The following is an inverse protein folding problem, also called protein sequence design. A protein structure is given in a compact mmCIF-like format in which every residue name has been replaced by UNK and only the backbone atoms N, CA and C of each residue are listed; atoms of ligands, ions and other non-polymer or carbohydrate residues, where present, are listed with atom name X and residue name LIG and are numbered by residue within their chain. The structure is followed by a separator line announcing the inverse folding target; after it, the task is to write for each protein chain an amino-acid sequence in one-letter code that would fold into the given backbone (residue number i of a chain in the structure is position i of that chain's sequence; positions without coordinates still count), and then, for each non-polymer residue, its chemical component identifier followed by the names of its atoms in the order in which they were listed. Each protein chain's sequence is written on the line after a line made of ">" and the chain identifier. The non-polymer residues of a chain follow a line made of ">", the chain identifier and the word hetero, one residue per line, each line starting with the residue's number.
data_IF_113360973400
#
_entry.id   IF_113360973400
#
_cell.length_a   1.000
_cell.length_b   1.000
_cell.length_c   1.000
_cell.angle_alpha   90.00
_cell.angle_beta   90.00
_cell.angle_gamma   90.00
#
_symmetry.space_group_name_H-M   'P 1'
#
loop_
_entity.id
_entity.type
_entity.pdbx_description
1 polymer ?
#
# COMPACT_ATOMS: atom_id res chain seq x y z
N UNK A 1 -5.06 5.20 -29.85
CA UNK A 1 -3.84 6.06 -29.51
C UNK A 1 -3.97 5.67 -28.03
N UNK A 2 -3.13 4.80 -27.40
CA UNK A 2 -3.16 3.75 -26.10
C UNK A 2 -2.13 4.91 -25.20
N UNK A 3 -2.61 5.33 -24.24
CA UNK A 3 -1.44 6.13 -23.34
C UNK A 3 -1.33 5.19 -22.23
N UNK A 4 0.09 4.86 -22.17
CA UNK A 4 0.18 3.72 -20.90
C UNK A 4 1.19 4.73 -20.11
N UNK A 5 1.49 4.85 -18.73
CA UNK A 5 2.36 5.32 -18.21
C UNK A 5 3.01 4.08 -17.66
N UNK A 6 4.21 4.21 -16.66
CA UNK A 6 4.77 2.83 -16.27
C UNK A 6 4.13 2.04 -15.48
N UNK A 7 4.40 0.68 -15.99
CA UNK A 7 4.21 -0.77 -15.17
C UNK A 7 5.04 -1.07 -14.45
N UNK A 8 5.10 -0.87 -12.93
CA UNK A 8 5.66 -2.14 -12.30
C UNK A 8 6.08 -3.34 -12.41
N UNK A 9 6.95 -3.29 -13.76
CA UNK A 9 7.51 -5.20 -13.78
C UNK A 9 7.46 -5.73 -12.60
N UNK A 10 6.56 -6.37 -12.05
CA UNK A 10 6.56 -7.52 -11.13
C UNK A 10 6.53 -8.73 -11.83
N UNK A 11 7.77 -9.05 -11.86
CA UNK A 11 7.69 -10.53 -13.45
C UNK A 11 7.23 -11.66 -12.09
N UNK A 12 5.46 -12.12 -13.07
CA UNK A 12 5.26 -13.50 -12.56
C UNK A 12 6.58 -14.74 -12.93
N UNK A 13 7.00 -15.39 -11.68
CA UNK A 13 7.66 -16.89 -11.85
C UNK A 13 7.28 -17.28 -10.95
N UNK A 14 6.88 -18.65 -10.90
CA UNK A 14 6.14 -19.19 -9.47
C UNK A 14 7.18 -20.10 -9.23
N UNK A 15 7.74 -20.34 -7.73
CA UNK A 15 8.11 -21.59 -7.04
C UNK A 15 9.50 -21.36 -6.44
N UNK A 16 9.14 -21.38 -4.94
CA UNK A 16 10.40 -22.05 -4.38
C UNK A 16 11.79 -21.12 -3.84
N UNK A 17 11.47 -21.05 -2.05
CA UNK A 17 13.35 -20.86 -1.76
C UNK A 17 13.18 -20.36 -0.70
N UNK A 18 12.91 -20.78 0.86
CA UNK A 18 13.32 -20.55 2.26
C UNK A 18 14.36 -19.24 2.21
N UNK A 19 14.12 -18.15 2.79
CA UNK A 19 15.39 -17.34 3.02
C UNK A 19 15.16 -16.26 3.93
N UNK A 20 15.04 -16.65 5.73
CA UNK A 20 16.00 -15.94 6.31
C UNK A 20 15.42 -14.41 6.77
N UNK A 21 15.05 -14.80 7.45
CA UNK A 21 14.60 -12.99 8.27
C UNK A 21 15.84 -12.69 8.18
N UNK A 22 15.67 -11.31 7.53
CA UNK A 22 16.84 -10.28 8.18
C UNK A 22 15.45 -9.17 9.32
N UNK A 23 16.29 -8.93 10.26
CA UNK A 23 15.80 -8.27 11.15
C UNK A 23 16.41 -6.60 10.97
N UNK A 24 15.04 -5.83 10.71
CA UNK A 24 15.57 -4.39 10.88
C UNK A 24 16.29 -4.50 12.08
N UNK A 25 17.85 -3.96 12.07
CA UNK A 25 18.65 -3.78 13.23
C UNK A 25 18.13 -1.72 12.78
N UNK A 26 17.45 -1.85 14.04
CA UNK A 26 17.18 -0.20 15.04
C UNK A 26 18.38 0.40 15.05
N UNK A 27 19.53 0.21 15.52
CA UNK A 27 20.47 0.61 16.49
C UNK A 27 21.79 1.54 15.78
N UNK A 28 21.66 1.55 14.65
CA UNK A 28 22.28 2.84 13.99
C UNK A 28 21.68 3.81 13.35
N UNK A 29 20.59 4.29 14.77
CA UNK A 29 20.18 5.48 14.40
C UNK A 29 20.50 6.93 15.75
N UNK A 30 21.43 6.41 16.38
CA UNK A 30 21.86 7.09 17.53
C UNK A 30 23.43 6.92 17.86
N UNK A 31 24.40 6.99 17.00
CA UNK A 31 25.65 7.51 17.44
C UNK A 31 26.36 8.51 17.07
N UNK A 32 26.40 10.02 17.43
CA UNK A 32 27.86 10.74 17.32
C UNK A 32 27.63 11.99 18.08
N UNK A 33 27.47 11.97 19.07
CA UNK A 33 28.09 13.73 20.49
C UNK A 33 29.00 12.79 21.16
N UNK A 34 30.37 12.91 20.78
CA UNK A 34 31.48 12.79 21.43
C UNK A 34 31.98 13.91 22.23
N UNK A 35 31.89 13.81 23.45
CA UNK A 35 32.50 14.50 24.13
C UNK A 35 33.80 14.44 24.89
N UNK A 36 34.65 14.86 24.02
CA UNK A 36 35.99 15.13 23.96
C UNK A 36 37.35 14.23 24.63
N UNK A 37 38.35 14.61 23.27
CA UNK A 37 39.67 14.28 23.46
C UNK A 37 40.60 14.96 22.39
N UNK A 38 41.42 15.62 22.86
CA UNK A 38 42.83 17.06 22.46
C UNK A 38 43.58 16.09 21.58
N UNK A 39 44.42 16.61 20.44
CA UNK A 39 45.03 17.14 19.68
C UNK A 39 45.14 16.66 18.31
N UNK A 40 45.08 17.30 17.64
CA UNK A 40 45.50 17.31 15.92
C UNK A 40 44.84 18.17 14.76
N UNK A 41 45.45 19.54 14.65
CA UNK A 41 44.95 20.69 13.85
C UNK A 41 44.49 20.26 11.92
N UNK A 42 43.17 20.55 11.23
CA UNK A 42 42.70 20.58 10.77
C UNK A 42 41.26 20.85 9.81
N UNK A 43 40.75 21.79 9.91
CA UNK A 43 39.59 22.27 9.24
C UNK A 43 38.34 21.57 9.73
N UNK A 44 38.02 21.86 11.37
CA UNK A 44 36.44 21.38 11.47
C UNK A 44 35.11 22.00 10.39
N UNK A 45 34.69 21.62 9.06
CA UNK A 45 33.64 21.93 8.82
C UNK A 45 32.74 21.16 9.41
N UNK A 46 31.58 21.51 9.54
CA UNK A 46 30.19 21.11 10.56
C UNK A 46 30.10 20.16 9.52
N UNK A 47 29.69 18.54 9.42
CA UNK A 47 29.51 17.73 8.72
C UNK A 47 28.18 17.34 8.99
N UNK A 48 27.54 18.71 8.16
CA UNK A 48 26.13 18.83 7.69
C UNK A 48 25.08 17.87 6.19
N UNK A 49 24.62 16.70 6.65
CA UNK A 49 24.46 15.85 5.81
C UNK A 49 23.89 17.12 4.61
N UNK A 50 24.00 16.80 3.30
CA UNK A 50 23.73 17.22 2.03
C UNK A 50 22.48 18.12 1.82
N UNK A 51 21.17 17.80 1.81
CA UNK A 51 19.96 18.47 2.34
C UNK A 51 20.16 19.62 3.70
N UNK A 52 20.95 19.49 4.35
CA UNK A 52 21.37 20.77 5.57
C UNK A 52 21.73 21.87 4.75
N UNK A 53 23.03 21.35 4.04
CA UNK A 53 23.80 22.00 3.43
C UNK A 53 23.07 22.82 2.35
N UNK A 54 22.24 22.14 1.71
CA UNK A 54 21.32 22.95 0.49
C UNK A 54 20.23 23.72 1.38
N UNK A 55 19.62 23.46 2.44
CA UNK A 55 18.54 24.08 2.93
C UNK A 55 19.51 25.16 3.43
N UNK A 56 20.38 25.42 3.82
CA UNK A 56 21.09 26.78 4.65
C UNK A 56 21.68 27.71 3.37
N UNK A 57 22.17 27.01 2.30
CA UNK A 57 22.86 27.56 1.17
C UNK A 57 21.88 27.91 0.20
N UNK A 58 20.84 27.30 0.25
CA UNK A 58 19.44 27.88 -0.91
C UNK A 58 19.39 27.24 -1.68
N UNK A 59 20.01 26.03 -2.00
CA UNK A 59 19.79 25.59 -3.25
C UNK A 59 18.53 25.64 -4.54
N UNK A 60 18.88 26.69 -5.84
CA UNK A 60 17.78 27.19 -6.29
C UNK A 60 16.76 26.12 -6.92
N UNK A 61 17.03 24.98 -7.04
CA UNK A 61 16.51 23.70 -7.94
C UNK A 61 15.73 22.68 -7.09
N UNK A 62 16.22 22.93 -5.84
CA UNK A 62 15.15 22.26 -4.41
C UNK A 62 13.97 23.54 -4.11
N UNK A 63 14.23 24.91 -4.04
CA UNK A 63 13.11 24.88 -4.19
C UNK A 63 12.13 25.47 -5.30
N UNK A 64 12.45 25.46 -6.81
CA UNK A 64 11.69 25.53 -7.53
C UNK A 64 10.84 24.09 -7.90
N UNK A 65 11.46 23.05 -7.38
CA UNK A 65 10.88 21.61 -7.06
C UNK A 65 9.85 21.77 -6.22
N UNK A 66 10.26 22.68 -5.17
CA UNK A 66 9.47 22.25 -4.11
C UNK A 66 7.92 23.07 -4.78
N UNK A 67 8.21 24.46 -4.63
CA UNK A 67 7.38 25.57 -5.35
C UNK A 67 6.52 25.11 -6.21
N UNK A 68 6.72 23.80 -7.29
CA UNK A 68 6.05 23.47 -8.55
C UNK A 68 4.88 22.55 -7.44
N UNK A 69 5.76 21.50 -6.72
CA UNK A 69 5.01 20.40 -5.52
C UNK A 69 4.08 21.33 -4.78
N UNK A 70 4.18 22.30 -4.48
CA UNK A 70 3.25 23.10 -3.54
C UNK A 70 2.11 23.55 -4.43
N UNK A 71 2.74 23.91 -5.39
CA UNK A 71 1.30 24.12 -6.89
C UNK A 71 0.33 23.30 -7.11
N UNK A 72 0.25 21.86 -7.24
CA UNK A 72 0.25 20.50 -7.90
C UNK A 72 -0.93 20.28 -6.31
N UNK A 73 -0.55 20.84 -5.27
CA UNK A 73 -1.05 20.26 -3.84
C UNK A 73 -2.31 21.12 -4.04
N UNK A 74 -1.61 22.84 -4.18
CA UNK A 74 -3.54 23.60 -4.60
C UNK A 74 -4.22 23.42 -5.82
N UNK A 75 -3.81 22.72 -6.97
CA UNK A 75 -4.70 22.50 -7.93
C UNK A 75 -5.41 21.10 -8.20
N UNK A 76 -4.83 20.20 -6.89
CA UNK A 76 -5.27 18.95 -6.69
C UNK A 76 -6.64 19.22 -5.51
N UNK A 77 -6.08 20.25 -4.50
CA UNK A 77 -7.16 20.49 -3.67
C UNK A 77 -8.76 21.26 -4.36
N UNK A 78 -7.97 21.87 -4.94
CA UNK A 78 -9.20 22.70 -6.06
C UNK A 78 -10.21 22.00 -7.05
N UNK A 79 -9.39 20.76 -7.48
CA UNK A 79 -10.41 19.49 -8.23
C UNK A 79 -10.63 18.78 -7.16
N UNK A 80 -11.02 19.15 -5.62
CA UNK A 80 -11.32 18.05 -4.92
C UNK A 80 -10.29 16.50 -4.69
N UNK A 81 -8.71 16.95 -5.28
CA UNK A 81 -7.97 15.76 -5.22
C UNK A 81 -7.38 15.53 -3.72
N UNK A 82 -7.92 15.50 -3.11
CA UNK A 82 -7.23 15.96 -1.44
C UNK A 82 -6.08 14.76 -0.98
N UNK A 83 -6.89 13.18 -1.61
CA UNK A 83 -5.95 12.36 -1.09
C UNK A 83 -4.30 12.20 -1.79
N UNK A 84 -4.44 12.53 -3.07
CA UNK A 84 -3.30 12.93 -3.66
C UNK A 84 -2.60 14.05 -3.26
N UNK A 85 -3.38 15.16 -3.06
CA UNK A 85 -2.79 16.41 -2.27
C UNK A 85 -2.30 16.21 -1.04
N UNK A 86 -3.07 15.16 -0.36
CA UNK A 86 -2.04 15.32 1.20
C UNK A 86 -0.91 13.96 0.66
N UNK A 87 -0.70 13.09 0.29
CA UNK A 87 -0.01 12.27 -0.34
C UNK A 87 1.39 13.10 -0.31
N UNK A 88 1.08 13.53 -1.16
CA UNK A 88 2.07 14.95 -2.02
C UNK A 88 2.89 15.66 -0.38
N UNK A 89 1.38 16.71 0.05
CA UNK A 89 2.06 17.11 1.16
C UNK A 89 3.01 16.68 2.32
N UNK A 90 2.47 15.59 2.58
CA UNK A 90 3.20 14.34 4.06
C UNK A 90 4.49 14.10 3.47
N UNK A 91 4.84 13.88 1.59
CA UNK A 91 6.51 13.74 0.93
C UNK A 91 7.26 15.02 1.75
N UNK A 92 6.60 16.26 1.51
CA UNK A 92 7.27 17.50 1.44
C UNK A 92 7.38 17.99 3.11
N UNK A 93 6.91 17.33 3.95
CA UNK A 93 6.89 18.06 5.39
C UNK A 93 7.81 16.85 5.70
N UNK A 94 8.29 15.59 4.86
CA UNK A 94 9.66 15.25 5.24
C UNK A 94 9.34 14.28 6.97
N UNK A 95 8.12 13.65 6.99
CA UNK A 95 7.73 13.08 8.21
C UNK A 95 8.30 11.35 8.04
N UNK A 96 8.31 10.84 6.66
CA UNK A 96 8.76 9.61 6.56
C UNK A 96 7.34 8.46 7.23
N UNK A 97 8.24 7.49 7.67
CA UNK A 97 7.39 6.12 8.30
C UNK A 97 6.11 5.56 7.48
N UNK A 98 5.19 5.39 8.37
CA UNK A 98 4.03 4.88 8.00
C UNK A 98 2.37 5.65 7.90
N UNK A 99 1.84 6.07 7.27
CA UNK A 99 0.64 6.94 6.87
C UNK A 99 -0.38 6.21 7.16
N UNK A 100 -1.17 6.10 7.80
CA UNK A 100 -2.29 4.84 8.27
C UNK A 100 -3.46 5.38 7.45
N UNK A 101 -4.00 4.72 6.64
CA UNK A 101 -5.27 5.35 5.61
C UNK A 101 -6.40 5.34 5.82
N UNK A 102 -8.08 5.76 6.16
CA UNK A 102 -8.65 5.03 6.86
C UNK A 102 -9.45 4.37 5.28
N UNK A 103 -10.32 2.97 5.71
CA UNK A 103 -10.50 2.25 4.85
C UNK A 103 -12.26 2.63 4.36
N UNK A 104 -12.45 4.00 4.66
CA UNK A 104 -13.28 4.82 4.41
C UNK A 104 -12.94 5.64 3.16
N UNK A 105 -11.38 5.58 3.09
CA UNK A 105 -10.89 6.62 1.62
C UNK A 105 -10.88 5.33 0.50
N UNK A 106 -10.63 4.24 0.95
CA UNK A 106 -9.67 3.22 0.00
C UNK A 106 -11.40 3.47 -1.05
N UNK A 107 -12.33 2.93 0.00
CA UNK A 107 -13.47 2.18 -0.58
C UNK A 107 -14.48 3.05 -1.50
N UNK A 108 -13.53 4.58 -1.50
CA UNK A 108 -14.39 5.15 -2.40
C UNK A 108 -13.70 5.35 -3.78
N UNK A 109 -13.38 4.22 -4.10
CA UNK A 109 -12.22 3.73 -5.37
C UNK A 109 -12.69 2.37 -6.11
N UNK A 110 -13.31 2.93 -7.01
CA UNK A 110 -13.84 1.13 -8.11
C UNK A 110 -12.35 0.35 -8.12
N UNK A 111 -11.17 0.47 -8.29
CA UNK A 111 -10.04 -0.36 -8.75
C UNK A 111 -9.39 -0.80 -6.84
N UNK A 112 -9.93 -0.44 -6.07
CA UNK A 112 -9.62 -0.82 -4.61
C UNK A 112 -10.94 -1.92 -4.30
N UNK A 113 -11.99 -1.72 -4.40
CA UNK A 113 -13.20 -2.32 -4.67
C UNK A 113 -13.02 -3.57 -5.13
N UNK A 114 -12.56 -3.39 -6.98
CA UNK A 114 -12.48 -4.62 -7.19
C UNK A 114 -11.54 -6.01 -6.77
N UNK A 115 -10.10 -4.90 -6.15
CA UNK A 115 -9.46 -6.09 -5.69
C UNK A 115 -9.78 -6.59 -4.28
N UNK A 116 -10.67 -6.35 -3.65
CA UNK A 116 -11.14 -6.33 -2.24
C UNK A 116 -12.20 -7.49 -2.80
N UNK A 117 -13.23 -7.46 -3.76
CA UNK A 117 -14.27 -8.25 -4.25
C UNK A 117 -13.77 -9.50 -4.66
N UNK A 118 -12.40 -9.13 -5.65
CA UNK A 118 -11.79 -10.42 -6.18
C UNK A 118 -11.40 -11.25 -5.04
N UNK A 119 -10.86 -10.72 -3.96
CA UNK A 119 -10.16 -11.76 -2.71
C UNK A 119 -11.53 -12.29 -1.95
N UNK A 120 -12.74 -11.56 -1.91
CA UNK A 120 -13.61 -12.49 -1.13
C UNK A 120 -14.57 -13.33 -2.00
N UNK A 121 -14.06 -13.36 -3.29
CA UNK A 121 -15.09 -14.30 -4.30
C UNK A 121 -14.06 -15.26 -4.22
N UNK A 122 -12.68 -15.55 -4.34
CA UNK A 122 -11.66 -16.08 -3.74
C UNK A 122 -12.07 -17.50 -2.55
N UNK A 123 -12.05 -16.45 -1.59
CA UNK A 123 -12.62 -16.73 0.09
C UNK A 123 -13.78 -17.83 -0.47
N UNK A 124 -14.74 -17.16 -0.92
CA UNK A 124 -16.14 -17.91 -1.01
C UNK A 124 -15.84 -18.83 -2.08
N UNK A 125 -15.47 -19.49 -3.04
CA UNK A 125 -15.54 -20.58 -3.93
C UNK A 125 -14.66 -21.51 -2.88
N UNK A 126 -13.39 -20.93 -2.34
CA UNK A 126 -13.12 -22.08 -1.55
C UNK A 126 -13.60 -22.41 -0.18
N UNK A 127 -14.62 -21.77 0.29
CA UNK A 127 -15.24 -22.04 1.44
C UNK A 127 -16.27 -23.50 0.99
N UNK A 128 -16.79 -22.78 -0.48
CA UNK A 128 -17.83 -23.56 -0.89
C UNK A 128 -17.15 -24.95 -1.25
N UNK A 129 -15.71 -25.19 -2.19
CA UNK A 129 -15.54 -26.65 -2.00
C UNK A 129 -14.63 -26.93 -1.15
N UNK A 130 -14.70 -27.04 -0.02
CA UNK A 130 -14.76 -26.95 0.83
C UNK A 130 -15.97 -28.02 1.48
N UNK A 131 -17.36 -27.32 1.51
CA UNK A 131 -18.01 -27.36 2.32
C UNK A 131 -19.15 -28.42 1.23
N UNK A 132 -18.50 -28.81 0.05
CA UNK A 132 -19.33 -29.97 -0.84
C UNK A 132 -18.58 -31.31 -0.27
N UNK A 133 -17.44 -31.27 0.04
CA UNK A 133 -16.55 -32.38 0.77
C UNK A 133 -17.06 -32.92 2.08
N UNK A 134 -17.72 -32.13 2.99
CA UNK A 134 -18.02 -32.21 4.65
C UNK A 134 -19.02 -33.35 4.38
N UNK A 135 -18.75 -34.16 4.93
CA UNK A 135 -19.90 -35.62 5.26
C UNK A 135 -20.54 -35.06 7.22
N UNK A 136 -21.94 -35.42 6.78
CA UNK A 136 -22.94 -34.92 7.76
C UNK A 136 -21.93 -34.85 9.44
N UNK A 137 -22.59 -34.03 10.19
CA UNK A 137 -21.49 -33.86 11.72
C UNK A 137 -20.27 -33.82 11.44
N UNK A 138 -19.64 -33.40 10.33
CA UNK A 138 -18.33 -33.15 10.40
C UNK A 138 -18.23 -31.63 10.62
N UNK A 139 -16.84 -31.34 11.06
CA UNK A 139 -16.36 -29.81 11.23
C UNK A 139 -14.85 -29.89 10.95
N UNK A 140 -14.58 -28.60 9.93
CA UNK A 140 -12.97 -28.85 9.26
C UNK A 140 -12.77 -27.36 9.51
N UNK A 141 -11.75 -26.83 9.27
CA UNK A 141 -11.49 -25.76 9.42
C UNK A 141 -10.55 -25.00 8.19
N UNK A 142 -10.53 -23.84 7.39
CA UNK A 142 -9.87 -23.22 6.40
C UNK A 142 -8.82 -22.04 6.46
N UNK A 143 -7.58 -22.56 6.44
CA UNK A 143 -6.77 -20.82 6.35
C UNK A 143 -5.71 -20.72 5.47
N UNK A 144 -6.31 -19.68 4.81
CA UNK A 144 -5.80 -19.14 3.54
C UNK A 144 -5.41 -17.97 3.35
N UNK A 145 -4.85 -17.34 2.29
CA UNK A 145 -4.56 -15.90 2.15
C UNK A 145 -4.48 -15.90 0.55
N UNK A 146 -5.00 -14.24 0.04
CA UNK A 146 -4.98 -13.87 -1.28
C UNK A 146 -4.15 -12.67 -1.63
N UNK A 147 -3.67 -12.65 -2.75
CA UNK A 147 -3.14 -10.81 -2.92
C UNK A 147 -3.79 -10.69 -4.13
N UNK A 148 -4.11 -9.46 -3.76
CA UNK A 148 -4.41 -8.90 -5.13
C UNK A 148 -3.33 -7.47 -5.24
N UNK A 149 -3.44 -7.27 -6.50
CA UNK A 149 -2.70 -5.81 -7.01
C UNK A 149 -3.42 -4.78 -7.77
N UNK A 150 -3.78 -3.92 -6.55
CA UNK A 150 -4.92 -2.85 -7.28
C UNK A 150 -4.40 -2.00 -8.17
N UNK A 151 -4.54 -1.71 -9.69
CA UNK A 151 -4.08 -0.84 -10.64
C UNK A 151 -5.85 0.05 -10.96
N UNK A 152 -5.58 0.59 -10.46
CA UNK A 152 -5.91 2.48 -10.71
C UNK A 152 -6.07 2.98 -11.97
N UNK A 153 -7.03 3.38 -12.79
CA UNK A 153 -6.67 3.58 -13.98
C UNK A 153 -6.40 5.15 -13.83
N UNK A 154 -5.28 5.68 -15.47
CA UNK A 154 -3.85 6.54 -15.42
C UNK A 154 -4.49 8.25 -15.13
N UNK A 155 -5.99 8.49 -14.56
CA UNK A 155 -6.93 9.73 -14.46
C UNK A 155 -7.76 9.19 -12.61
N UNK A 156 -7.50 8.61 -12.91
CA UNK A 156 -7.73 8.81 -11.07
C UNK A 156 -6.89 9.45 -10.16
N UNK A 157 -7.74 9.25 -9.11
CA UNK A 157 -6.98 10.13 -7.94
C UNK A 157 -6.02 9.03 -7.11
N UNK A 158 -6.71 7.72 -7.45
CA UNK A 158 -5.78 6.58 -6.70
C UNK A 158 -4.81 6.80 -7.39
N UNK A 159 -4.71 6.62 -8.37
CA UNK A 159 -3.51 6.65 -9.58
C UNK A 159 -2.46 7.95 -9.04
N UNK A 160 -2.83 9.01 -8.86
CA UNK A 160 -1.92 9.67 -8.43
C UNK A 160 -1.03 9.91 -7.05
N UNK A 161 -2.01 9.20 -6.25
CA UNK A 161 -2.35 8.87 -4.59
C UNK A 161 -1.26 7.87 -4.30
N UNK A 162 -0.95 6.83 -4.96
CA UNK A 162 -0.42 5.77 -4.81
C UNK A 162 -0.37 4.54 -6.05
N UNK A 163 -0.43 5.28 -7.07
CA UNK A 163 0.32 3.96 -8.18
C UNK A 163 -0.30 3.34 -7.81
N UNK A 164 0.05 1.76 -8.67
CA UNK A 164 0.12 0.69 -8.25
C UNK A 164 0.10 -0.33 -6.93
N UNK A 165 -0.90 -0.74 -6.34
CA UNK A 165 -0.71 -0.96 -4.83
C UNK A 165 -0.79 -2.60 -4.31
N UNK A 166 -0.82 -2.84 -3.49
CA UNK A 166 -1.11 -4.13 -2.77
C UNK A 166 -2.23 -4.52 -1.91
N UNK A 167 -2.99 -5.48 -2.27
CA UNK A 167 -4.19 -5.66 -1.07
C UNK A 167 -3.80 -7.55 -0.58
N UNK A 168 -3.38 -7.24 0.66
CA UNK A 168 -3.44 -9.16 1.05
C UNK A 168 -4.67 -9.41 1.88
N UNK A 169 -5.32 -10.29 1.50
CA UNK A 169 -6.32 -10.69 2.91
C UNK A 169 -5.66 -12.36 3.15
N UNK A 170 -6.06 -12.53 4.67
CA UNK A 170 -5.35 -13.85 5.38
C UNK A 170 -6.62 -14.00 6.08
N UNK A 171 -7.16 -15.27 5.55
CA UNK A 171 -8.43 -15.52 5.79
C UNK A 171 -8.38 -17.31 6.71
N UNK A 172 -9.28 -16.84 8.33
CA UNK A 172 -9.19 -18.24 9.08
C UNK A 172 -10.69 -18.65 8.83
N UNK A 173 -11.12 -19.81 8.86
CA UNK A 173 -12.54 -20.18 8.86
C UNK A 173 -12.47 -21.10 9.46
N UNK A 174 -14.10 -21.47 10.12
CA UNK A 174 -14.37 -23.11 10.79
C UNK A 174 -15.50 -23.69 9.99
N UNK A 175 -15.70 -24.24 9.35
CA UNK A 175 -17.45 -24.89 8.94
C UNK A 175 -17.59 -25.87 9.67
N UNK A 176 -19.39 -26.43 9.99
CA UNK A 176 -19.78 -27.33 10.33
C UNK A 176 -20.66 -28.02 9.60
N UNK A 177 -20.76 -29.08 9.32
CA UNK A 177 -22.35 -29.15 8.78
C UNK A 177 -23.20 -30.17 9.49
N UNK A 178 -24.75 -30.19 9.44
CA UNK A 178 -25.69 -30.37 10.24
C UNK A 178 -26.77 -30.45 9.19
N UNK A 179 -27.08 -31.88 8.85
CA UNK A 179 -27.63 -32.22 7.78
C UNK A 179 -27.38 -31.55 6.59
N UNK A 180 -28.02 -30.75 5.51
CA UNK A 180 -27.68 -30.15 4.52
C UNK A 180 -27.34 -28.85 4.76
N UNK A 181 -27.25 -28.36 6.08
CA UNK A 181 -26.91 -27.08 6.01
C UNK A 181 -25.40 -27.19 7.01
N UNK A 182 -24.19 -26.37 5.91
CA UNK A 182 -23.34 -25.78 6.32
C UNK A 182 -23.41 -24.56 7.21
N UNK A 183 -22.63 -24.20 8.48
CA UNK A 183 -22.16 -23.17 8.77
C UNK A 183 -21.10 -22.67 9.10
N UNK A 184 -20.62 -21.84 8.55
CA UNK A 184 -19.62 -20.73 8.64
C UNK A 184 -19.30 -19.81 9.44
N UNK A 185 -18.20 -19.67 10.04
CA UNK A 185 -17.94 -19.11 10.98
C UNK A 185 -16.33 -18.43 10.68
N UNK A 186 -15.74 -17.40 10.93
CA UNK A 186 -14.17 -16.79 10.80
C UNK A 186 -13.93 -15.20 10.46
N UNK A 187 -12.64 -15.34 9.99
CA UNK A 187 -12.61 -13.62 9.94
C UNK A 187 -11.28 -13.66 9.09
N UNK A 188 -11.66 -12.15 8.22
CA UNK A 188 -10.58 -11.96 7.41
C UNK A 188 -9.50 -10.80 7.75
N UNK A 189 -8.51 -11.35 7.61
CA UNK A 189 -7.05 -9.69 8.23
C UNK A 189 -6.91 -9.27 7.03
N UNK A 190 -6.95 -7.79 6.64
CA UNK A 190 -6.83 -7.22 4.87
C UNK A 190 -5.41 -5.80 5.55
N UNK A 191 -4.56 -6.36 4.66
CA UNK A 191 -3.63 -5.10 4.71
C UNK A 191 -3.49 -4.31 3.32
N UNK A 192 -3.96 -3.70 3.10
CA UNK A 192 -3.70 -2.35 1.98
C UNK A 192 -2.16 -1.60 1.79
N UNK A 193 -1.68 -1.77 1.33
CA UNK A 193 0.02 -0.97 1.19
C UNK A 193 0.24 -0.49 -0.31
N UNK A 194 0.84 0.59 -0.31
CA UNK A 194 1.73 1.11 -0.92
C UNK A 194 3.04 1.80 -0.77
N UNK A 195 4.37 1.85 -0.76
CA UNK A 195 4.97 2.49 -0.67
C UNK A 195 5.50 3.99 -1.74
N UNK A 196 5.04 4.65 -1.06
CA UNK A 196 4.99 6.09 -1.66
C UNK A 196 6.28 6.39 -1.70
N UNK A 197 7.14 6.22 -3.17
CA UNK A 197 8.32 6.20 -3.41
C UNK A 197 8.18 7.10 -5.03
N UNK A 198 9.51 7.24 -5.06
CA UNK A 198 9.83 7.95 -6.82
C UNK A 198 10.95 7.31 -7.09
N UNK A 199 10.72 6.45 -8.10
CA UNK A 199 10.93 5.40 -9.07
C UNK A 199 12.17 6.03 -10.01
N UNK A 200 13.73 5.93 -10.39
CA UNK A 200 14.59 7.18 -10.85
C UNK A 200 14.34 6.35 -12.25
N UNK A 201 14.26 7.72 -13.05
CA UNK A 201 14.17 7.61 -14.96
C UNK A 201 12.43 7.52 -15.16
N UNK A 202 11.16 7.41 -14.36
CA UNK A 202 9.91 7.17 -14.26
C UNK A 202 9.36 8.67 -14.28
N UNK A 203 8.05 9.29 -14.86
CA UNK A 203 7.15 10.27 -14.78
C UNK A 203 6.07 9.76 -14.81
N UNK A 204 5.33 10.83 -14.34
CA UNK A 204 4.05 10.96 -14.48
C UNK A 204 3.44 12.30 -15.49
N UNK A 205 2.31 12.49 -16.13
CA UNK A 205 1.74 13.10 -16.81
C UNK A 205 0.93 13.61 -15.69
N UNK A 206 0.80 15.25 -15.27
CA UNK A 206 0.00 15.62 -14.68
C UNK A 206 -0.60 16.88 -15.13
N UNK A 207 -1.94 16.90 -15.67
CA UNK A 207 -2.77 17.59 -16.14
C UNK A 207 -2.96 19.22 -15.32
N UNK A 208 -2.50 19.80 -16.76
CA UNK A 208 -2.01 21.57 -15.85
C UNK A 208 -0.16 22.15 -15.71
N UNK A 209 0.35 20.47 -15.09
CA UNK A 209 1.77 21.01 -15.28
C UNK A 209 2.95 20.09 -15.79
N UNK A 210 1.85 18.99 -17.03
CA UNK A 210 2.92 18.51 -17.97
C UNK A 210 3.43 17.19 -17.28
N UNK A 211 4.73 16.29 -17.50
CA UNK A 211 5.63 15.74 -17.40
C UNK A 211 6.15 16.07 -15.82
N UNK A 212 6.03 15.52 -14.94
CA UNK A 212 7.03 15.50 -13.62
C UNK A 212 7.94 14.12 -13.39
N UNK A 213 9.28 14.20 -13.46
CA UNK A 213 10.03 13.39 -13.20
C UNK A 213 9.89 12.72 -11.39
N UNK A 214 9.99 11.22 -11.59
CA UNK A 214 10.03 10.98 -10.18
C UNK A 214 11.84 11.00 -10.06
N UNK A 215 13.04 11.31 -10.40
CA UNK A 215 14.03 12.60 -10.34
C UNK A 215 14.53 13.74 -9.46
N UNK A 216 13.01 14.20 -9.84
CA UNK A 216 12.67 16.00 -9.01
C UNK A 216 12.21 15.11 -7.17
N UNK A 217 11.70 14.55 -7.39
CA UNK A 217 11.10 13.71 -5.78
C UNK A 217 12.29 13.08 -5.33
N UNK A 218 13.43 12.50 -6.14
CA UNK A 218 14.66 12.07 -5.28
C UNK A 218 15.19 12.98 -5.28
N UNK A 219 15.88 14.05 -5.70
CA UNK A 219 16.39 15.39 -5.53
C UNK A 219 16.05 16.10 -4.48
N UNK A 220 14.24 16.15 -3.93
CA UNK A 220 14.41 16.58 -2.85
C UNK A 220 14.02 15.57 -1.84
N UNK A 221 14.52 14.50 -1.78
CA UNK A 221 14.70 13.61 -0.84
C UNK A 221 16.16 13.72 -0.48
N UNK A 222 17.36 13.79 -1.35
CA UNK A 222 18.62 13.56 -1.01
C UNK A 222 19.23 15.27 -0.65
N UNK A 223 18.47 16.20 -1.73
CA UNK A 223 19.07 17.71 -1.08
C UNK A 223 18.23 18.45 -0.40
N UNK A 224 16.69 17.87 -0.06
CA UNK A 224 15.50 18.70 0.42
C UNK A 224 14.95 17.63 1.66
N UNK A 225 14.13 18.21 2.45
CA UNK A 225 13.48 17.79 3.33
C UNK A 225 12.53 16.63 2.92
N UNK A 226 12.41 16.19 1.83
CA UNK A 226 11.29 15.26 1.55
C UNK A 226 11.84 13.96 2.02
N UNK A 227 10.73 13.62 2.75
CA UNK A 227 10.76 12.04 2.75
C UNK A 227 9.89 10.77 2.48
N UNK A 228 10.48 9.27 1.62
CA UNK A 228 8.97 8.86 1.08
C UNK A 228 8.49 8.01 2.30
N UNK A 229 7.66 7.23 2.27
CA UNK A 229 6.63 6.73 3.56
C UNK A 229 5.65 5.50 3.10
N UNK A 230 5.49 4.84 3.93
CA UNK A 230 4.43 3.83 3.76
C UNK A 230 3.15 4.15 3.65
N UNK A 231 2.03 4.36 2.72
CA UNK A 231 0.77 4.17 2.93
C UNK A 231 0.34 2.85 3.24
N UNK A 232 -0.63 2.37 4.60
CA UNK A 232 -1.03 1.52 4.96
C UNK A 232 -2.45 1.60 5.59
N UNK A 233 -3.34 0.35 5.13
CA UNK A 233 -4.57 0.48 5.73
C UNK A 233 -5.03 -0.66 6.20
N UNK A 234 -5.02 -1.55 7.27
CA UNK A 234 -5.34 -2.31 8.10
C UNK A 234 -6.92 -2.55 8.71
N UNK A 235 -7.72 -3.70 8.20
CA UNK A 235 -8.89 -4.26 8.99
C UNK A 235 -9.24 -5.17 9.06
N UNK A 236 -10.56 -5.94 9.56
CA UNK A 236 -10.57 -7.17 9.64
C UNK A 236 -12.35 -7.01 9.53
N UNK A 237 -12.69 -8.48 8.82
CA UNK A 237 -14.25 -8.91 8.89
C UNK A 237 -14.29 -10.17 9.71
N UNK A 238 -15.32 -9.89 10.27
CA UNK A 238 -15.70 -11.06 10.97
C UNK A 238 -16.40 -11.93 9.70
N UNK A 239 -16.24 -13.08 9.42
CA UNK A 239 -17.51 -13.87 8.19
C UNK A 239 -18.28 -14.85 8.93
N UNK A 240 -19.56 -14.57 8.67
CA UNK A 240 -20.84 -15.72 9.20
C UNK A 240 -21.45 -15.98 8.12
N UNK A 241 -22.06 -17.50 8.19
CA UNK A 241 -23.27 -17.54 7.14
C UNK A 241 -23.76 -19.25 7.07
N UNK A 242 -24.39 -19.27 5.99
CA UNK A 242 -24.69 -20.83 5.84
C UNK A 242 -24.40 -21.09 4.37
N UNK A 243 -23.95 -22.12 3.87
CA UNK A 243 -24.79 -22.58 2.72
C UNK A 243 -25.33 -24.09 2.91
N UNK A 244 -26.26 -23.96 2.31
CA UNK A 244 -27.15 -25.56 1.79
C UNK A 244 -27.08 -26.07 1.04
N UNK A 245 -26.70 -27.49 0.78
CA UNK A 245 -26.34 -28.00 0.00
C UNK A 245 -28.01 -29.30 -0.58
N UNK A 246 -28.36 -28.74 -1.74
CA UNK A 246 -29.35 -29.24 -2.23
C UNK A 246 -29.50 -30.58 -3.37
N UNK A 247 -29.62 -31.57 -3.25
CA UNK A 247 -29.55 -32.84 -4.30
C UNK A 247 -29.84 -32.85 -5.77
N UNK A 248 -31.12 -31.66 -6.04
CA UNK A 248 -31.45 -31.78 -7.34
C UNK A 248 -31.60 -30.14 -8.14
N UNK A 249 -31.58 -29.37 -7.09
CA UNK A 249 -31.16 -27.76 -7.38
C UNK A 249 -29.85 -26.92 -7.08
N UNK A 250 -30.19 -25.92 -7.01
CA UNK A 250 -29.31 -24.55 -7.15
C UNK A 250 -28.98 -24.93 -5.85
N UNK A 251 -27.62 -24.91 -4.94
CA UNK A 251 -27.31 -24.74 -3.45
C UNK A 251 -27.30 -22.97 -3.57
N UNK A 252 -27.94 -22.60 -2.25
CA UNK A 252 -28.13 -20.93 -1.66
C UNK A 252 -26.45 -20.95 -0.73
N UNK A 253 -26.22 -19.84 -1.18
CA UNK A 253 -25.00 -19.80 0.03
C UNK A 253 -25.20 -18.21 0.68
N UNK A 254 -25.36 -18.05 1.48
CA UNK A 254 -25.64 -16.40 1.99
C UNK A 254 -24.23 -16.56 3.25
N UNK A 255 -23.40 -15.62 2.87
CA UNK A 255 -21.92 -15.20 3.30
C UNK A 255 -22.01 -14.02 4.10
N UNK A 256 -21.76 -13.63 4.96
CA UNK A 256 -21.84 -11.88 5.35
C UNK A 256 -20.55 -11.72 6.08
N UNK A 257 -20.19 -10.70 5.14
CA UNK A 257 -19.11 -10.39 5.55
C UNK A 257 -19.14 -8.77 6.52
N UNK A 258 -18.66 -8.72 7.68
CA UNK A 258 -19.17 -7.59 8.79
C UNK A 258 -17.66 -6.87 9.38
#
# INVERSE_FOLDING_TARGET
>A
MIFGGSISSLSGGSSFGSLGGQEFNLSSFFHYIDPGGSSGGGGGGSSLSPWMQSYLQGDPKVKEIEDRYKQMIIAARKKGKNFAADNLQYFLNGKGGTKKIGLNTLIQFGAFNEGLERNKSRFENQLYDVAEKLKDGQTTSLNDYWDSVINPGVFSELYYASGMSQLTSKGKFTLSRKGNTITISGSVENRWHDPYNWNAGMSAYIPGFGDVSDDDGNYLIEYGNARPFLLESKWKYNVSGTIIIRPYWFDSKNINWK
#
